data_IF_338071607140
#
_entry.id   IF_338071607140
#
_cell.length_a   1.000
_cell.length_b   1.000
_cell.length_c   1.000
_cell.angle_alpha   90.00
_cell.angle_beta   90.00
_cell.angle_gamma   90.00
#
_symmetry.space_group_name_H-M   'P 1'
#
loop_
_entity.id
_entity.type
_entity.pdbx_description
1 polymer ?
#
# COMPACT_ATOMS: atom_id res chain seq x y z
N UNK A 1 33.01 51.46 -2.72
CA UNK A 1 32.75 50.36 -2.24
C UNK A 1 31.69 50.41 -1.54
N UNK A 2 31.06 50.49 -0.84
CA UNK A 2 29.75 50.60 -0.26
C UNK A 2 28.57 50.27 -0.84
N UNK A 3 28.57 50.79 -1.90
CA UNK A 3 26.83 50.31 -2.63
C UNK A 3 27.20 49.26 -3.37
N UNK A 4 28.36 49.02 -3.55
CA UNK A 4 28.36 47.44 -4.42
C UNK A 4 27.96 46.34 -2.94
N UNK A 5 28.12 46.75 -1.86
CA UNK A 5 27.81 45.80 -0.43
C UNK A 5 26.08 45.33 -0.46
N UNK A 6 25.35 46.55 -0.79
CA UNK A 6 23.76 46.11 -0.63
C UNK A 6 23.51 45.45 -2.04
N UNK A 7 23.96 45.83 -2.89
CA UNK A 7 23.97 44.98 -4.19
C UNK A 7 23.76 43.27 -4.00
N UNK A 8 24.80 43.43 -3.24
CA UNK A 8 25.23 41.62 -3.12
C UNK A 8 24.53 41.61 -2.32
N UNK A 9 24.52 42.27 -1.04
CA UNK A 9 23.10 41.03 -0.03
C UNK A 9 21.58 41.32 -0.14
N UNK A 10 21.19 42.24 -1.44
CA UNK A 10 19.88 41.86 -1.78
C UNK A 10 19.74 41.14 -2.74
N UNK A 11 20.56 40.89 -3.53
CA UNK A 11 20.93 39.50 -4.51
C UNK A 11 20.40 38.17 -4.00
N UNK A 12 21.61 38.33 -2.02
CA UNK A 12 21.03 36.81 -1.80
C UNK A 12 20.34 37.22 -0.87
N UNK A 13 19.24 38.01 -0.63
CA UNK A 13 18.12 37.87 0.30
C UNK A 13 17.46 37.32 -0.45
N UNK A 14 17.41 37.61 -2.27
CA UNK A 14 16.20 37.44 -3.03
C UNK A 14 16.11 35.84 -3.62
N UNK A 15 17.30 35.31 -3.40
CA UNK A 15 17.99 33.88 -3.89
C UNK A 15 17.22 32.59 -1.83
N UNK A 16 16.61 33.17 -1.45
CA UNK A 16 15.99 32.48 -0.50
C UNK A 16 14.52 31.92 0.12
N UNK A 17 14.02 32.98 -1.08
CA UNK A 17 12.95 32.95 -1.34
C UNK A 17 12.50 31.51 -1.69
N UNK A 18 12.80 30.03 -1.40
CA UNK A 18 12.09 29.15 -1.87
C UNK A 18 10.60 29.41 -1.78
N UNK A 19 10.41 28.57 -2.88
CA UNK A 19 9.06 28.69 -2.99
C UNK A 19 8.61 27.52 -2.39
N UNK A 20 7.88 27.99 -0.88
CA UNK A 20 7.52 26.86 0.11
C UNK A 20 6.15 26.54 -0.58
N UNK A 21 6.06 25.18 -1.22
CA UNK A 21 5.02 24.29 -1.68
C UNK A 21 3.77 24.34 -0.56
N UNK A 22 3.09 25.06 -0.95
CA UNK A 22 2.00 25.71 -0.03
C UNK A 22 1.39 23.91 0.16
N UNK A 23 0.93 23.57 1.43
CA UNK A 23 0.17 22.20 1.70
C UNK A 23 -1.36 22.62 1.36
N UNK A 24 -1.72 21.86 0.25
CA UNK A 24 -3.03 22.08 -0.05
C UNK A 24 -3.71 20.70 -0.15
N UNK A 25 -4.99 20.09 0.28
CA UNK A 25 -6.27 19.35 0.43
C UNK A 25 -7.14 20.24 -0.31
N UNK A 26 -7.40 19.73 -1.33
CA UNK A 26 -8.64 20.13 -2.14
C UNK A 26 -9.81 19.34 -2.10
N UNK A 27 -10.88 19.67 -1.76
CA UNK A 27 -12.49 19.03 -1.11
C UNK A 27 -13.49 19.38 -2.48
N UNK A 28 -13.72 18.58 -3.05
CA UNK A 28 -14.46 18.45 -4.36
C UNK A 28 -16.17 17.52 -3.69
N UNK A 29 -17.27 18.34 -3.37
CA UNK A 29 -18.44 18.72 -3.37
C UNK A 29 -19.37 18.46 -4.21
N UNK A 30 -20.08 17.75 -4.69
CA UNK A 30 -21.02 18.17 -6.12
C UNK A 30 -20.74 19.54 -7.10
N UNK A 31 -19.46 19.17 -7.13
CA UNK A 31 -18.79 19.94 -8.55
C UNK A 31 -18.07 21.34 -7.77
N UNK A 32 -18.96 21.67 -6.51
CA UNK A 32 -18.00 22.86 -6.04
C UNK A 32 -16.53 21.78 -5.07
N UNK A 33 -15.26 23.46 -5.28
CA UNK A 33 -14.21 22.88 -4.84
C UNK A 33 -13.75 24.39 -4.08
N UNK A 34 -13.53 23.46 -2.75
CA UNK A 34 -13.05 24.17 -1.66
C UNK A 34 -11.77 23.83 -1.19
N UNK A 35 -10.65 24.77 -0.97
CA UNK A 35 -9.12 24.67 -0.67
C UNK A 35 -8.88 24.70 0.97
N UNK A 36 -7.99 23.94 1.07
CA UNK A 36 -7.59 24.11 2.62
C UNK A 36 -6.37 24.18 2.67
N UNK A 37 -5.67 24.76 4.01
CA UNK A 37 -4.21 25.08 3.61
C UNK A 37 -3.23 24.45 4.77
N UNK A 38 -2.13 23.95 4.54
CA UNK A 38 -1.54 23.74 5.49
C UNK A 38 -1.47 22.19 5.70
N UNK A 39 -0.24 21.65 7.24
CA UNK A 39 -0.26 20.69 7.10
C UNK A 39 -1.69 19.58 7.64
N UNK A 40 -2.22 20.31 8.28
CA UNK A 40 -3.80 19.85 8.68
C UNK A 40 -4.84 19.94 7.51
N UNK A 41 -4.20 20.26 6.51
CA UNK A 41 -5.44 20.35 5.31
C UNK A 41 -6.24 19.39 4.88
N UNK A 42 -5.87 18.33 5.20
CA UNK A 42 -6.13 16.95 4.85
C UNK A 42 -7.11 16.70 5.68
N UNK A 43 -7.03 16.74 7.27
CA UNK A 43 -7.58 16.54 8.59
C UNK A 43 -8.73 17.33 8.14
N UNK A 44 -8.56 18.83 8.07
CA UNK A 44 -10.02 19.48 7.84
C UNK A 44 -10.36 19.47 6.25
N UNK A 45 -10.07 18.81 5.32
CA UNK A 45 -10.88 18.42 4.84
C UNK A 45 -11.52 16.87 4.72
N UNK A 46 -11.36 16.16 5.49
CA UNK A 46 -11.55 15.08 5.97
C UNK A 46 -13.21 15.19 7.20
N UNK A 47 -12.61 16.49 8.28
CA UNK A 47 -14.10 17.10 8.79
C UNK A 47 -15.26 17.77 7.86
N UNK A 48 -14.55 17.97 6.85
CA UNK A 48 -15.86 18.64 6.14
C UNK A 48 -16.59 17.83 4.91
N UNK A 49 -16.31 17.22 5.18
CA UNK A 49 -16.50 16.30 3.73
C UNK A 49 -17.90 15.66 3.82
N UNK A 50 -18.32 14.71 3.42
CA UNK A 50 -19.64 14.15 3.40
C UNK A 50 -19.31 12.67 2.35
N UNK A 51 -20.23 12.00 2.81
CA UNK A 51 -19.79 10.25 2.02
C UNK A 51 -20.14 10.91 0.11
N UNK A 52 -19.13 9.93 -0.55
CA UNK A 52 -18.81 10.49 -2.13
C UNK A 52 -18.21 11.46 -2.40
N UNK A 53 -17.51 12.56 -1.33
CA UNK A 53 -16.63 13.80 -1.86
C UNK A 53 -15.11 12.58 -2.30
N UNK A 54 -14.48 14.02 -2.99
CA UNK A 54 -13.22 13.78 -3.26
C UNK A 54 -12.36 14.65 -3.03
N UNK A 55 -11.33 13.77 -2.32
CA UNK A 55 -10.16 15.31 -1.68
C UNK A 55 -8.75 14.81 -2.38
N UNK A 56 -8.14 16.30 -3.01
CA UNK A 56 -6.90 15.77 -3.67
C UNK A 56 -6.06 16.46 -2.51
N UNK A 57 -4.80 15.69 -2.40
CA UNK A 57 -3.65 16.34 -1.46
C UNK A 57 -2.76 17.01 -2.71
N UNK A 58 -2.19 17.75 -2.71
CA UNK A 58 -0.62 18.38 -2.97
C UNK A 58 0.71 17.51 -2.55
N UNK A 59 1.61 17.77 -3.60
CA UNK A 59 2.89 17.19 -2.76
C UNK A 59 3.27 18.47 -1.64
N UNK A 60 3.85 17.24 -0.68
CA UNK A 60 4.37 17.54 0.70
C UNK A 60 3.87 16.61 1.87
N UNK A 61 4.16 17.54 3.27
CA UNK A 61 3.74 16.28 3.99
C UNK A 61 2.42 16.88 5.26
N UNK A 62 1.91 16.16 5.49
CA UNK A 62 0.58 15.98 5.63
C UNK A 62 0.26 15.34 7.39
N UNK A 63 -0.57 15.19 8.20
CA UNK A 63 -1.26 14.77 9.11
C UNK A 63 -2.35 14.06 8.86
N UNK A 64 -2.14 12.90 9.36
CA UNK A 64 -3.20 11.65 9.49
C UNK A 64 -4.51 12.13 9.86
N UNK A 65 -5.21 12.18 9.40
CA UNK A 65 -7.03 12.00 9.63
C UNK A 65 -7.52 10.70 10.26
N UNK A 66 -8.69 11.22 11.25
CA UNK A 66 -9.45 9.75 11.38
C UNK A 66 -10.62 10.05 9.94
N UNK A 67 -10.69 8.97 9.48
CA UNK A 67 -11.74 8.59 8.09
C UNK A 67 -12.66 7.68 9.00
N UNK A 68 -13.99 8.46 9.08
CA UNK A 68 -15.38 7.61 9.16
C UNK A 68 -16.47 7.79 8.00
N UNK A 69 -15.97 7.80 6.87
CA UNK A 69 -16.92 8.65 5.70
C UNK A 69 -16.30 7.58 4.37
N UNK A 70 -17.44 7.48 3.42
CA UNK A 70 -16.94 6.93 2.64
C UNK A 70 -16.27 8.02 1.01
N UNK A 71 -15.24 8.32 1.11
CA UNK A 71 -13.92 8.89 -0.19
C UNK A 71 -13.61 8.48 -1.02
N UNK A 72 -13.76 9.39 -2.01
CA UNK A 72 -11.93 8.77 -2.85
C UNK A 72 -10.76 10.35 -2.41
N UNK A 73 -10.04 9.53 -2.42
CA UNK A 73 -8.49 10.25 -1.60
C UNK A 73 -7.73 10.23 -2.60
N UNK A 74 -6.97 11.62 -3.41
CA UNK A 74 -5.70 11.14 -4.15
C UNK A 74 -4.58 12.09 -3.43
N UNK A 75 -3.47 11.34 -3.71
CA UNK A 75 -2.46 12.30 -3.90
C UNK A 75 -1.68 12.62 -5.03
N UNK A 76 -0.58 13.30 -5.04
CA UNK A 76 -0.01 13.67 -6.04
C UNK A 76 1.22 12.43 -6.05
N UNK A 77 1.56 11.38 -5.89
CA UNK A 77 2.19 10.13 -5.99
C UNK A 77 2.98 9.32 -4.79
N UNK A 78 3.83 8.45 -4.81
CA UNK A 78 4.33 7.75 -3.77
C UNK A 78 5.64 8.88 -3.43
N UNK A 79 5.74 9.15 -3.02
CA UNK A 79 6.90 9.84 -2.44
C UNK A 79 6.82 11.20 -2.08
N UNK A 80 5.63 11.77 -2.89
CA UNK A 80 5.01 13.17 -2.96
C UNK A 80 4.29 13.81 -2.44
N UNK A 81 3.25 13.03 -2.16
CA UNK A 81 2.51 13.48 -1.00
C UNK A 81 2.86 12.18 0.23
N UNK A 82 2.99 13.09 1.26
CA UNK A 82 3.10 12.03 2.38
C UNK A 82 2.41 12.48 4.06
N UNK A 83 1.99 10.99 4.26
CA UNK A 83 1.20 11.50 5.28
C UNK A 83 2.45 10.81 6.40
N UNK A 84 2.52 12.07 7.87
CA UNK A 84 3.76 11.68 8.55
C UNK A 84 2.92 11.46 10.40
N UNK A 85 1.86 11.18 10.36
CA UNK A 85 1.00 10.81 11.22
C UNK A 85 0.13 9.62 10.76
N UNK A 86 -0.23 8.63 12.54
CA UNK A 86 -1.44 8.08 11.77
C UNK A 86 -2.68 8.66 11.38
N UNK A 87 -3.03 7.23 10.59
CA UNK A 87 -4.46 7.62 10.27
C UNK A 87 -5.06 6.71 11.01
N UNK A 88 -6.67 7.20 10.67
CA UNK A 88 -7.52 5.92 11.92
C UNK A 88 -8.37 6.28 11.20
N UNK A 89 -8.91 4.64 10.72
CA UNK A 89 -10.16 4.48 9.91
C UNK A 89 -11.29 4.00 10.93
N UNK A 90 -12.32 4.90 10.74
CA UNK A 90 -13.31 4.50 12.20
C UNK A 90 -14.65 4.31 11.35
N UNK A 91 -15.49 3.49 11.52
CA UNK A 91 -16.51 2.78 10.98
C UNK A 91 -17.45 3.93 11.96
N UNK A 92 -18.48 4.42 11.15
CA UNK A 92 -19.64 4.87 11.54
C UNK A 92 -20.47 4.00 12.10
N UNK A 93 -20.96 4.29 13.56
CA UNK A 93 -22.02 3.22 14.11
C UNK A 93 -23.12 2.83 13.47
N UNK A 94 -23.43 3.61 12.54
CA UNK A 94 -25.04 3.73 11.58
C UNK A 94 -24.96 2.36 10.79
N UNK A 95 -26.24 1.80 11.22
CA UNK A 95 -26.65 0.39 10.99
C UNK A 95 -26.46 -0.17 9.23
N UNK A 96 -26.55 1.30 8.59
CA UNK A 96 -26.50 0.77 7.08
C UNK A 96 -25.31 0.78 6.35
N UNK A 97 -24.95 -0.66 6.88
CA UNK A 97 -23.93 -1.39 5.84
C UNK A 97 -23.28 -1.50 4.83
N UNK A 98 -23.93 -0.89 3.70
CA UNK A 98 -24.55 -1.02 2.55
C UNK A 98 -23.79 0.33 1.76
N UNK A 99 -22.98 1.35 2.34
CA UNK A 99 -22.19 2.95 1.96
C UNK A 99 -20.93 2.68 2.50
N UNK A 100 -20.01 1.99 3.07
CA UNK A 100 -18.38 2.28 3.54
C UNK A 100 -17.71 1.92 3.01
N UNK A 101 -17.04 2.50 1.76
CA UNK A 101 -16.14 2.00 0.61
C UNK A 101 -15.40 3.47 0.67
N UNK A 102 -14.63 3.06 0.35
CA UNK A 102 -12.51 3.78 0.89
C UNK A 102 -12.45 3.37 -0.17
N UNK A 103 -11.61 4.79 -0.82
CA UNK A 103 -10.55 4.38 -2.15
C UNK A 103 -9.47 5.99 -2.16
N UNK A 104 -8.62 5.11 -2.16
CA UNK A 104 -7.07 5.70 -1.63
C UNK A 104 -6.18 5.57 -2.59
N UNK A 105 -5.60 6.58 -3.10
CA UNK A 105 -4.52 6.28 -4.52
C UNK A 105 -3.08 7.48 -4.30
N UNK A 106 -2.19 6.90 -4.58
CA UNK A 106 -0.96 7.69 -4.59
C UNK A 106 -0.25 8.63 -3.76
N UNK A 107 0.02 7.63 -2.42
CA UNK A 107 -0.26 8.02 -0.97
C UNK A 107 1.11 7.47 -0.49
N UNK A 108 2.20 7.90 -0.19
CA UNK A 108 2.95 7.72 1.11
C UNK A 108 2.19 7.87 2.57
N UNK A 109 2.45 6.45 3.05
CA UNK A 109 2.07 6.70 4.41
C UNK A 109 3.30 6.32 5.61
N UNK A 110 4.25 7.34 5.94
CA UNK A 110 5.14 7.26 7.16
C UNK A 110 5.01 6.88 8.52
N UNK A 111 3.70 6.65 8.74
CA UNK A 111 2.90 6.04 10.20
C UNK A 111 1.46 4.55 9.65
N UNK A 112 1.39 4.76 11.08
CA UNK A 112 0.63 3.42 10.92
C UNK A 112 -0.80 3.90 10.37
N UNK A 113 -1.55 2.87 9.18
CA UNK A 113 -3.10 2.67 9.11
C UNK A 113 -3.47 2.31 10.07
N UNK A 114 -4.12 2.59 11.21
CA UNK A 114 -5.02 1.78 11.65
C UNK A 114 -6.24 1.87 12.08
N UNK A 115 -7.35 0.75 12.21
CA UNK A 115 -8.52 0.49 12.15
C UNK A 115 -8.85 0.68 13.73
N UNK A 116 -9.78 1.70 13.91
CA UNK A 116 -9.92 2.07 15.68
C UNK A 116 -10.81 0.98 16.29
N UNK A 117 -10.37 0.98 17.40
CA UNK A 117 -10.22 -0.12 18.09
C UNK A 117 -12.11 -0.27 18.84
N UNK A 118 -13.07 -0.96 18.86
CA UNK A 118 -14.76 -0.56 18.57
C UNK A 118 -14.85 -0.27 20.64
N UNK A 119 -15.81 0.55 20.66
CA UNK A 119 -15.59 0.81 21.50
C UNK A 119 -16.63 -0.36 22.54
N UNK A 120 -17.38 -1.08 22.05
CA UNK A 120 -17.95 -2.09 22.39
C UNK A 120 -17.89 -3.55 21.73
N UNK A 121 -18.24 -5.01 22.25
CA UNK A 121 -17.93 -6.48 21.73
C UNK A 121 -18.30 -6.69 20.55
N UNK A 122 -18.62 -5.36 19.99
CA UNK A 122 -18.99 -5.82 18.91
C UNK A 122 -17.93 -5.57 17.55
N UNK A 123 -18.42 -6.82 16.20
CA UNK A 123 -17.63 -6.71 15.52
C UNK A 123 -17.70 -5.39 14.95
N UNK A 124 -16.22 -5.21 14.20
CA UNK A 124 -16.21 -4.05 13.34
C UNK A 124 -15.56 -4.22 12.09
N UNK A 125 -16.60 -3.72 10.71
CA UNK A 125 -15.63 -4.46 9.73
C UNK A 125 -15.59 -3.00 9.06
N UNK A 126 -14.12 -3.38 8.21
CA UNK A 126 -13.84 -2.33 7.15
C UNK A 126 -14.23 -3.02 6.33
N UNK A 127 -15.07 -2.08 5.30
CA UNK A 127 -15.47 -2.82 3.79
C UNK A 127 -15.03 -2.06 2.35
N UNK A 128 -14.91 -2.65 1.69
CA UNK A 128 -15.19 -1.86 0.08
C UNK A 128 -13.79 -1.08 0.00
N UNK A 129 -12.37 -1.06 1.20
CA UNK A 129 -11.62 -0.01 0.64
C UNK A 129 -10.48 -0.61 -0.35
N UNK A 130 -10.20 0.18 -1.57
CA UNK A 130 -9.24 0.04 -2.16
C UNK A 130 -8.03 1.17 -2.25
N UNK A 131 -6.85 0.59 -2.06
CA UNK A 131 -5.80 1.07 -1.77
C UNK A 131 -5.02 0.75 -3.32
N UNK A 132 -4.76 2.16 -4.02
CA UNK A 132 -3.91 2.24 -5.10
C UNK A 132 -2.83 2.76 -4.94
N UNK A 133 -1.56 2.35 -5.86
CA UNK A 133 -0.34 2.78 -5.85
C UNK A 133 -0.01 3.72 -4.30
N UNK A 134 -0.04 3.29 -3.30
CA UNK A 134 0.39 3.86 -1.76
C UNK A 134 1.70 2.71 -1.49
N UNK A 135 2.48 3.46 -0.62
CA UNK A 135 3.69 2.76 0.09
C UNK A 135 2.98 2.98 1.28
N UNK A 136 2.71 1.97 2.48
CA UNK A 136 2.25 1.79 3.10
C UNK A 136 3.33 1.20 4.22
N UNK A 137 3.67 2.14 5.22
CA UNK A 137 4.42 1.74 6.45
C UNK A 137 3.83 0.21 7.23
N UNK A 138 2.86 0.66 7.55
CA UNK A 138 2.06 -0.55 8.65
C UNK A 138 0.88 -0.27 8.46
N UNK A 139 -0.02 -1.70 8.02
CA UNK A 139 -1.39 -1.40 8.34
C UNK A 139 -1.96 -2.19 9.36
N UNK A 140 -2.68 -1.75 10.55
CA UNK A 140 -2.38 -2.69 11.76
C UNK A 140 -4.12 -2.43 12.47
N UNK A 141 -4.27 -3.59 13.38
CA UNK A 141 -5.65 -3.42 13.92
C UNK A 141 -5.53 -3.18 15.35
N UNK A 142 -6.20 -2.13 15.70
CA UNK A 142 -5.98 -1.65 16.95
C UNK A 142 -7.23 -2.22 18.26
N UNK A 143 -7.32 -3.26 17.96
CA UNK A 143 -8.58 -3.87 18.72
C UNK A 143 -8.60 -5.04 19.35
N UNK A 144 -7.03 -5.86 19.48
CA UNK A 144 -6.48 -6.49 20.55
C UNK A 144 -7.08 -6.34 21.70
N UNK A 145 -8.29 -6.93 22.29
CA UNK A 145 -9.03 -7.16 23.73
C UNK A 145 -7.97 -8.34 24.72
N UNK A 146 -8.43 -7.44 26.15
CA UNK A 146 -7.77 -8.64 27.31
C UNK A 146 -8.46 -9.70 27.47
N UNK A 147 -9.29 -9.89 26.41
CA UNK A 147 -9.98 -11.41 26.61
C UNK A 147 -9.70 -12.47 25.52
N UNK A 148 -8.54 -11.65 24.61
CA UNK A 148 -7.46 -12.17 23.65
C UNK A 148 -7.82 -12.20 21.91
N UNK A 149 -8.91 -11.15 22.07
CA UNK A 149 -9.42 -11.66 20.82
C UNK A 149 -9.19 -10.17 19.85
N UNK A 150 -8.94 -10.45 18.46
CA UNK A 150 -9.30 -9.32 17.63
C UNK A 150 -11.26 -9.14 17.10
N UNK A 151 -11.66 -8.17 16.92
CA UNK A 151 -12.80 -8.23 16.84
C UNK A 151 -13.38 -6.96 15.59
N UNK A 152 -12.02 -6.64 15.04
CA UNK A 152 -11.99 -5.76 13.16
C UNK A 152 -11.91 -6.72 12.39
N UNK A 153 -12.46 -6.58 11.05
CA UNK A 153 -12.12 -7.22 10.32
C UNK A 153 -12.31 -6.51 8.91
N UNK A 154 -11.42 -7.13 7.87
CA UNK A 154 -11.54 -6.32 6.40
C UNK A 154 -12.24 -7.35 5.48
N UNK A 155 -13.25 -6.58 4.56
CA UNK A 155 -14.20 -7.30 3.79
C UNK A 155 -14.36 -6.70 2.53
N UNK A 156 -13.69 -7.50 1.67
CA UNK A 156 -14.04 -7.06 0.01
C UNK A 156 -12.75 -5.95 -0.03
N UNK A 157 -11.34 -6.15 0.22
CA UNK A 157 -10.72 -5.03 0.49
C UNK A 157 -9.91 -5.24 -0.71
N UNK A 158 -8.90 -4.55 -1.36
CA UNK A 158 -8.01 -4.63 -2.51
C UNK A 158 -6.67 -3.42 -1.94
N UNK A 159 -5.61 -3.93 -2.48
CA UNK A 159 -4.44 -2.93 -2.44
C UNK A 159 -3.76 -3.20 -3.82
N UNK A 160 -3.45 -2.62 -4.79
CA UNK A 160 -3.31 -2.57 -6.27
C UNK A 160 -2.15 -2.12 -6.44
N UNK A 161 -0.71 -2.36 -6.69
CA UNK A 161 0.37 -1.49 -7.18
C UNK A 161 0.74 -1.20 -5.93
N UNK A 162 0.93 -1.39 -4.57
CA UNK A 162 0.86 -0.92 -3.33
C UNK A 162 2.23 -1.75 -2.78
N UNK A 163 3.19 -0.78 -2.00
CA UNK A 163 3.89 -1.49 -0.98
C UNK A 163 3.89 -1.32 0.41
N UNK A 164 3.86 -2.38 0.85
CA UNK A 164 3.31 -2.24 2.61
C UNK A 164 5.09 -2.69 3.14
N UNK A 165 5.45 -2.35 4.01
CA UNK A 165 7.07 -2.14 4.22
C UNK A 165 7.07 -2.42 5.80
N UNK A 166 6.44 -2.24 6.59
CA UNK A 166 6.71 -2.83 7.92
C UNK A 166 5.81 -4.11 8.52
N UNK A 167 4.77 -4.19 8.30
CA UNK A 167 3.36 -5.12 7.83
C UNK A 167 2.73 -5.03 8.11
N UNK A 168 1.23 -5.95 7.72
CA UNK A 168 0.05 -6.25 7.66
C UNK A 168 -0.29 -7.53 8.19
N UNK A 169 -1.15 -6.45 9.35
CA UNK A 169 -1.71 -7.60 10.52
C UNK A 169 -3.21 -8.21 9.67
N UNK A 170 -3.60 -9.09 9.40
CA UNK A 170 -4.63 -9.47 8.72
C UNK A 170 -5.33 -10.61 10.15
N UNK A 171 -6.05 -9.86 10.56
CA UNK A 171 -6.72 -11.05 11.93
C UNK A 171 -8.21 -10.38 11.46
N UNK A 172 -9.11 -11.95 11.40
CA UNK A 172 -10.54 -11.75 11.15
C UNK A 172 -10.50 -11.24 9.86
N UNK A 173 -10.07 -11.91 8.21
CA UNK A 173 -10.40 -11.32 7.04
C UNK A 173 -11.32 -12.12 6.20
N UNK A 174 -12.28 -11.51 5.68
CA UNK A 174 -13.59 -11.95 4.80
C UNK A 174 -12.85 -12.35 3.52
N UNK A 175 -12.44 -11.19 2.81
CA UNK A 175 -11.75 -11.00 1.67
C UNK A 175 -10.74 -9.90 1.62
N UNK A 176 -9.43 -9.97 1.38
CA UNK A 176 -8.74 -9.24 0.71
C UNK A 176 -7.74 -9.90 -0.18
N UNK A 177 -7.16 -8.94 -0.85
CA UNK A 177 -6.37 -9.18 -2.64
C UNK A 177 -5.39 -8.34 -2.57
N UNK A 178 -4.56 -8.69 -3.05
CA UNK A 178 -3.29 -8.05 -3.44
C UNK A 178 -3.06 -8.30 -4.68
N UNK A 179 -2.55 -6.97 -5.25
CA UNK A 179 -2.48 -7.52 -6.99
C UNK A 179 -1.25 -6.45 -6.87
N UNK A 180 -0.45 -6.70 -7.75
CA UNK A 180 1.39 -6.57 -8.38
C UNK A 180 1.67 -5.54 -7.08
N UNK A 181 1.61 -6.30 -6.13
CA UNK A 181 1.96 -5.76 -4.73
C UNK A 181 3.03 -6.46 -4.41
N UNK A 182 4.23 -5.20 -3.44
CA UNK A 182 5.13 -5.87 -2.34
C UNK A 182 4.74 -6.17 -0.93
N UNK A 183 4.49 -6.67 -0.23
CA UNK A 183 3.57 -7.51 0.70
C UNK A 183 4.91 -7.71 1.92
N UNK A 184 5.51 -7.27 2.63
CA UNK A 184 6.77 -7.81 3.55
C UNK A 184 5.83 -7.54 5.04
N UNK A 185 6.11 -8.54 6.16
CA UNK A 185 5.75 -8.70 7.54
C UNK A 185 4.19 -8.99 7.50
N UNK A 186 4.22 -9.95 6.53
CA UNK A 186 2.70 -10.41 6.30
C UNK A 186 2.35 -11.84 7.46
N UNK A 187 1.89 -11.31 8.58
CA UNK A 187 1.05 -12.00 9.21
C UNK A 187 -0.72 -12.52 9.03
N UNK A 188 -0.66 -13.74 8.87
CA UNK A 188 -2.29 -14.21 9.11
C UNK A 188 -2.41 -15.41 10.16
N UNK A 189 -2.73 -14.64 11.46
CA UNK A 189 -3.13 -15.60 12.22
C UNK A 189 -4.86 -15.76 12.34
N UNK A 190 -5.03 -17.41 12.41
CA UNK A 190 -6.75 -17.21 12.46
C UNK A 190 -6.57 -17.76 13.90
N UNK A 191 -7.07 -16.10 14.25
CA UNK A 191 -7.43 -16.44 15.64
C UNK A 191 -9.19 -16.31 15.58
N UNK A 192 -9.29 -17.73 15.55
CA UNK A 192 -10.72 -17.56 15.49
C UNK A 192 -11.35 -17.46 17.02
N UNK A 193 -12.52 -16.50 16.97
CA UNK A 193 -12.76 -15.67 18.32
C UNK A 193 -14.29 -15.30 18.19
N UNK A 194 -15.10 -16.38 19.11
CA UNK A 194 -16.81 -15.91 18.98
C UNK A 194 -17.37 -16.71 18.25
N UNK A 195 -16.80 -17.87 17.85
CA UNK A 195 -17.31 -19.16 17.50
C UNK A 195 -17.96 -18.70 15.62
N UNK A 196 -17.30 -17.79 15.26
CA UNK A 196 -17.66 -17.43 14.23
C UNK A 196 -16.20 -17.82 13.11
N UNK A 197 -16.43 -19.48 12.79
CA UNK A 197 -15.26 -19.68 11.41
C UNK A 197 -15.50 -18.82 10.53
N UNK A 198 -14.51 -17.57 9.94
CA UNK A 198 -14.90 -16.88 8.98
C UNK A 198 -13.78 -17.72 7.89
N UNK A 199 -14.13 -18.40 6.89
CA UNK A 199 -12.77 -18.43 6.36
C UNK A 199 -12.45 -17.50 5.41
N UNK A 200 -11.16 -17.21 5.96
CA UNK A 200 -10.96 -16.04 5.42
C UNK A 200 -9.93 -15.73 4.05
N UNK A 201 -10.54 -15.35 2.61
CA UNK A 201 -9.64 -15.17 1.94
C UNK A 201 -9.23 -14.40 1.57
N UNK A 202 -7.37 -14.95 1.58
CA UNK A 202 -7.07 -13.33 0.98
C UNK A 202 -6.01 -14.43 -0.59
N UNK A 203 -5.91 -13.12 -1.23
CA UNK A 203 -5.59 -13.75 -2.73
C UNK A 203 -4.67 -12.77 -3.18
N UNK A 204 -3.14 -13.48 -3.26
CA UNK A 204 -2.44 -12.68 -4.00
C UNK A 204 -2.22 -12.87 -5.17
N UNK A 205 -2.22 -11.99 -6.55
CA UNK A 205 -2.15 -11.75 -7.66
C UNK A 205 -0.39 -11.27 -7.88
N UNK A 206 0.49 -11.93 -8.70
CA UNK A 206 2.02 -10.83 -9.69
C UNK A 206 2.59 -10.24 -8.18
N UNK A 207 1.99 -10.54 -6.68
CA UNK A 207 2.83 -10.26 -5.59
C UNK A 207 4.40 -10.45 -5.46
N UNK A 208 5.11 -9.84 -4.73
CA UNK A 208 6.22 -9.51 -4.30
C UNK A 208 6.00 -10.34 -2.56
N UNK A 209 6.02 -11.70 -2.13
CA UNK A 209 5.54 -11.58 -0.70
C UNK A 209 6.82 -12.10 0.42
N UNK A 210 6.86 -10.76 1.38
CA UNK A 210 8.50 -11.34 2.23
C UNK A 210 7.63 -11.36 3.36
N UNK A 211 7.74 -13.04 3.59
CA UNK A 211 7.40 -12.80 5.35
C UNK A 211 8.21 -13.35 5.99
N UNK A 212 8.98 -12.97 7.69
CA UNK A 212 9.80 -12.99 8.38
C UNK A 212 9.51 -13.84 9.64
N UNK A 213 8.02 -14.77 9.35
CA UNK A 213 7.48 -15.50 10.46
C UNK A 213 7.21 -17.02 10.05
N UNK A 214 7.08 -17.37 10.98
CA UNK A 214 6.75 -19.33 10.78
C UNK A 214 5.42 -18.92 9.64
N UNK A 215 5.51 -19.85 8.64
CA UNK A 215 4.62 -20.01 7.21
C UNK A 215 3.57 -20.73 8.10
N UNK A 216 3.71 -21.64 9.59
CA UNK A 216 2.74 -21.87 10.02
C UNK A 216 1.28 -21.23 10.63
N UNK A 217 1.71 -20.18 10.43
CA UNK A 217 0.41 -18.89 10.89
C UNK A 217 0.04 -18.14 9.83
N UNK A 218 0.22 -18.62 8.52
CA UNK A 218 -0.70 -18.73 7.20
C UNK A 218 -1.09 -19.77 7.39
N UNK A 219 -2.70 -18.99 7.61
CA UNK A 219 -4.03 -19.95 7.12
C UNK A 219 -4.65 -20.32 5.84
N UNK A 220 -4.49 -19.37 5.36
CA UNK A 220 -5.59 -18.88 4.22
C UNK A 220 -4.66 -18.19 3.25
N UNK A 221 -4.41 -18.72 1.80
CA UNK A 221 -3.60 -18.16 1.10
C UNK A 221 -4.09 -18.72 -0.44
N UNK A 222 -4.35 -17.84 -1.63
CA UNK A 222 -4.11 -18.80 -2.88
C UNK A 222 -3.43 -17.20 -3.30
N UNK A 223 -2.29 -17.94 -3.56
CA UNK A 223 -1.11 -17.33 -4.22
C UNK A 223 -0.64 -17.49 -6.01
N UNK A 224 -0.68 -16.90 -6.67
CA UNK A 224 -0.76 -17.08 -8.09
C UNK A 224 0.18 -15.91 -8.99
N UNK A 225 0.66 -16.19 -9.63
CA UNK A 225 2.17 -15.74 -10.87
C UNK A 225 3.06 -14.76 -9.62
N UNK A 226 3.21 -15.25 -8.51
CA UNK A 226 3.73 -14.85 -7.17
C UNK A 226 5.24 -15.24 -6.68
N UNK A 227 5.73 -14.05 -6.09
CA UNK A 227 7.35 -14.86 -5.56
C UNK A 227 7.16 -14.73 -4.02
N UNK A 228 7.11 -15.67 -3.51
CA UNK A 228 7.27 -15.47 -1.70
C UNK A 228 8.46 -15.99 -1.39
N UNK A 229 9.06 -14.83 -1.01
CA UNK A 229 10.30 -14.92 -0.14
C UNK A 229 10.01 -15.57 1.66
N UNK A 230 10.80 -16.18 2.00
CA UNK A 230 9.94 -16.58 3.62
C UNK A 230 11.96 -16.32 4.03
N UNK A 231 11.66 -15.81 5.04
CA UNK A 231 12.99 -15.65 5.83
C UNK A 231 12.61 -15.99 7.73
N UNK A 232 13.18 -16.98 7.69
CA UNK A 232 13.10 -18.09 9.23
C UNK A 232 13.98 -18.66 9.28
N UNK A 233 14.70 -18.38 10.58
CA UNK A 233 16.01 -19.47 10.93
C UNK A 233 15.71 -20.53 11.59
N UNK A 234 14.17 -20.81 11.91
CA UNK A 234 14.16 -22.49 12.31
C UNK A 234 13.52 -23.11 11.93
N UNK A 235 13.71 -24.19 11.77
CA UNK A 235 13.70 -25.85 11.02
C UNK A 235 12.51 -26.61 11.68
N UNK A 236 11.26 -25.81 11.85
CA UNK A 236 10.29 -26.96 12.34
C UNK A 236 9.56 -27.01 11.07
N UNK A 237 9.39 -28.06 10.60
CA UNK A 237 8.39 -28.03 9.39
C UNK A 237 7.21 -27.52 9.75
N UNK A 238 7.21 -26.78 8.21
CA UNK A 238 5.93 -25.74 8.22
C UNK A 238 4.73 -26.62 7.46
N UNK A 239 3.66 -26.60 8.72
CA UNK A 239 2.40 -26.79 8.09
C UNK A 239 1.45 -26.06 7.34
N UNK A 240 1.69 -25.60 6.50
CA UNK A 240 0.44 -24.73 5.54
C UNK A 240 -0.89 -25.62 6.02
N UNK A 241 -1.80 -24.46 6.12
CA UNK A 241 -3.09 -25.02 6.43
C UNK A 241 -3.47 -25.76 5.10
N UNK A 242 -4.49 -26.99 4.77
CA UNK A 242 -4.48 -27.28 3.27
C UNK A 242 -5.28 -26.17 2.89
N UNK A 243 -5.73 -24.83 3.37
CA UNK A 243 -6.52 -24.07 2.51
C UNK A 243 -5.65 -23.02 1.83
N UNK A 244 -4.16 -23.38 1.90
CA UNK A 244 -3.13 -22.55 1.44
C UNK A 244 -3.04 -23.47 -0.31
N UNK A 245 -2.84 -22.24 -1.34
CA UNK A 245 -2.66 -23.10 -2.63
C UNK A 245 -1.20 -22.03 -3.40
N UNK A 246 -0.91 -22.44 -3.95
CA UNK A 246 0.27 -21.64 -4.95
C UNK A 246 0.03 -22.07 -6.82
N UNK A 247 -0.45 -21.48 -7.32
CA UNK A 247 -0.28 -21.81 -8.76
C UNK A 247 0.36 -20.71 -9.76
N UNK A 248 1.54 -21.25 -10.56
CA UNK A 248 2.77 -20.37 -10.93
C UNK A 248 3.28 -19.38 -10.50
N UNK A 249 4.08 -19.95 -9.12
CA UNK A 249 4.72 -19.47 -8.10
C UNK A 249 6.38 -19.89 -8.13
N UNK A 250 6.88 -18.94 -7.24
CA UNK A 250 8.31 -19.01 -6.40
C UNK A 250 8.44 -18.87 -5.49
N UNK A 251 9.06 -19.64 -4.73
CA UNK A 251 9.40 -19.77 -3.65
C UNK A 251 10.64 -19.64 -3.16
N UNK A 252 11.31 -18.30 -2.61
CA UNK A 252 12.57 -18.54 -2.25
C UNK A 252 13.24 -17.98 -0.86
N UNK A 253 13.93 -17.98 -0.63
CA UNK A 253 14.32 -17.54 0.94
C UNK A 253 15.62 -18.66 1.84
N UNK A 254 15.60 -17.87 2.88
CA UNK A 254 16.86 -18.83 3.17
C UNK A 254 16.86 -19.74 4.59
N UNK A 255 16.78 -21.01 3.54
CA UNK A 255 16.51 -22.38 3.85
C UNK A 255 18.10 -23.07 3.55
N UNK A 256 19.07 -23.24 5.00
CA UNK A 256 20.03 -23.71 5.09
C UNK A 256 19.87 -25.26 4.18
N UNK A 257 18.77 -25.45 3.67
CA UNK A 257 18.78 -27.31 2.95
C UNK A 257 17.76 -27.07 1.82
N UNK A 258 18.10 -27.29 0.57
CA UNK A 258 17.05 -27.53 -0.55
C UNK A 258 16.30 -28.70 -0.15
N UNK A 259 16.33 -29.70 0.56
CA UNK A 259 15.69 -30.82 0.99
C UNK A 259 14.37 -30.21 2.07
N UNK A 260 14.44 -29.08 3.15
CA UNK A 260 13.67 -28.40 3.51
C UNK A 260 12.51 -28.05 3.35
N UNK A 261 12.90 -27.38 1.88
CA UNK A 261 11.77 -26.82 1.05
C UNK A 261 11.35 -28.18 0.08
N UNK A 262 11.66 -29.09 -0.16
CA UNK A 262 11.10 -30.53 -0.95
C UNK A 262 10.19 -30.97 0.01
N UNK A 263 10.58 -31.17 1.04
CA UNK A 263 9.37 -31.67 2.46
C UNK A 263 8.23 -30.68 2.41
N UNK A 264 8.30 -29.16 2.17
CA UNK A 264 7.21 -28.33 2.18
C UNK A 264 6.19 -28.62 1.10
N UNK A 265 6.42 -28.91 -0.25
CA UNK A 265 5.83 -29.10 -1.14
C UNK A 265 5.13 -31.14 -1.26
N UNK A 266 5.82 -31.59 -0.58
CA UNK A 266 5.77 -32.91 0.35
C UNK A 266 4.42 -33.39 1.16
N UNK A 267 4.23 -32.17 1.84
CA UNK A 267 2.83 -32.34 2.75
C UNK A 267 1.65 -31.65 2.37
N UNK A 268 1.62 -32.17 1.05
CA UNK A 268 0.06 -32.15 0.36
C UNK A 268 -0.69 -30.77 0.40
N UNK A 269 -0.07 -29.74 0.19
CA UNK A 269 0.08 -28.11 -0.40
C UNK A 269 -0.37 -28.15 -1.82
N UNK A 270 -1.86 -28.02 -1.85
CA UNK A 270 -2.12 -27.61 -3.57
C UNK A 270 -0.98 -27.10 -4.10
N UNK A 271 -0.27 -26.94 -5.29
CA UNK A 271 0.33 -26.28 -6.00
C UNK A 271 0.54 -27.03 -7.16
N UNK A 272 0.71 -25.88 -8.39
CA UNK A 272 0.68 -26.12 -9.93
C UNK A 272 1.39 -25.09 -10.12
N UNK A 273 2.46 -25.56 -11.41
CA UNK A 273 3.67 -25.01 -12.26
C UNK A 273 4.36 -24.12 -10.36
N UNK A 274 4.72 -24.54 -9.54
CA UNK A 274 5.31 -23.56 -8.56
C UNK A 274 6.54 -24.55 -7.60
N UNK A 275 7.77 -23.65 -8.01
CA UNK A 275 8.87 -24.13 -7.84
C UNK A 275 9.71 -23.70 -6.79
N UNK A 276 10.88 -23.76 -6.04
CA UNK A 276 12.18 -23.67 -5.10
C UNK A 276 12.94 -23.27 -6.10
N UNK A 277 13.42 -21.74 -5.89
CA UNK A 277 15.08 -21.14 -6.28
C UNK A 277 15.76 -20.62 -4.97
N UNK A 278 16.96 -20.37 -5.68
CA UNK A 278 17.93 -19.76 -4.84
C UNK A 278 17.33 -18.34 -4.40
N UNK A 279 17.59 -17.55 -4.30
CA UNK A 279 17.46 -16.16 -4.19
C UNK A 279 17.78 -15.50 -4.63
N UNK A 280 19.50 -15.43 -5.09
CA UNK A 280 20.35 -14.82 -6.17
C UNK A 280 19.63 -15.43 -7.22
N UNK A 281 19.44 -16.26 -8.10
CA UNK A 281 18.55 -16.66 -9.26
C UNK A 281 16.80 -16.10 -9.59
N UNK A 282 16.44 -15.73 -8.29
CA UNK A 282 15.30 -14.81 -8.47
C UNK A 282 15.18 -13.50 -9.10
N UNK A 283 16.36 -12.91 -8.55
CA UNK A 283 15.78 -11.21 -8.03
C UNK A 283 17.52 -11.10 -8.54
N UNK A 284 17.37 -9.61 -9.54
CA UNK A 284 18.44 -8.76 -10.49
C UNK A 284 19.00 -8.25 -9.31
N UNK A 285 18.72 -7.58 -8.67
CA UNK A 285 19.45 -6.80 -7.51
C UNK A 285 19.34 -6.73 -6.12
N UNK A 286 18.60 -8.05 -5.52
CA UNK A 286 17.85 -8.35 -4.15
C UNK A 286 19.37 -9.07 -3.86
N UNK A 287 19.80 -8.12 -2.63
CA UNK A 287 21.13 -8.70 -1.71
C UNK A 287 21.05 -8.88 -0.45
N UNK A 288 19.78 -8.58 0.14
CA UNK A 288 19.76 -9.07 1.40
C UNK A 288 17.97 -9.23 1.27
N UNK A 289 17.90 -11.16 2.10
CA UNK A 289 16.27 -10.88 1.76
C UNK A 289 15.46 -10.96 3.20
N UNK A 290 16.22 -10.11 4.10
CA UNK A 290 15.71 -10.10 5.86
C UNK A 290 14.70 -8.79 6.09
N UNK A 291 15.26 -8.05 5.16
CA UNK A 291 15.00 -6.75 4.78
C UNK A 291 14.37 -6.16 3.88
N UNK A 292 13.10 -5.22 3.91
CA UNK A 292 12.33 -4.46 2.67
C UNK A 292 13.36 -3.53 2.57
N UNK A 293 13.74 -3.32 1.32
CA UNK A 293 14.94 -2.20 0.86
C UNK A 293 14.48 -1.53 0.03
N UNK A 294 13.83 -0.22 -0.14
CA UNK A 294 13.29 0.81 -0.93
C UNK A 294 13.97 0.69 -2.16
N UNK A 295 15.38 0.89 -2.25
CA UNK A 295 16.34 0.75 -3.08
C UNK A 295 16.30 -0.42 -4.29
N UNK A 296 15.42 -1.52 -3.55
CA UNK A 296 15.39 -2.88 -4.74
C UNK A 296 14.21 -2.51 -5.13
N UNK A 297 14.10 -3.14 -6.65
CA UNK A 297 13.35 -2.24 -7.49
C UNK A 297 12.85 -3.96 -7.93
N UNK A 298 12.37 -5.02 -7.03
CA UNK A 298 12.30 -6.25 -7.00
C UNK A 298 11.74 -7.41 -8.92
N UNK A 299 12.68 -6.79 -9.38
CA UNK A 299 12.88 -7.47 -10.63
C UNK A 299 13.26 -8.58 -10.63
N UNK A 300 12.89 -9.44 -11.29
CA UNK A 300 13.11 -10.80 -11.74
C UNK A 300 14.21 -11.02 -12.83
N UNK A 301 15.31 -12.08 -12.52
CA UNK A 301 16.05 -12.57 -13.40
C UNK A 301 14.70 -13.29 -14.44
N UNK A 302 15.48 -13.20 -15.48
CA UNK A 302 14.74 -14.46 -16.77
C UNK A 302 14.66 -15.88 -16.38
N UNK A 303 13.69 -16.28 -15.76
CA UNK A 303 13.63 -18.00 -15.23
C UNK A 303 12.89 -18.26 -16.33
N UNK A 304 13.74 -19.15 -16.63
CA UNK A 304 13.80 -20.02 -18.08
C UNK A 304 13.25 -22.08 -17.82
N UNK A 305 12.47 -21.75 -16.55
CA UNK A 305 12.05 -23.22 -15.87
C UNK A 305 10.72 -23.77 -16.69
N UNK A 306 11.25 -24.67 -16.91
CA UNK A 306 9.57 -25.68 -17.84
C UNK A 306 8.79 -26.01 -16.89
N UNK A 307 8.63 -25.69 -15.04
CA UNK A 307 8.07 -26.32 -14.51
C UNK A 307 6.91 -24.39 -14.27
N UNK A 308 7.44 -23.37 -14.17
CA UNK A 308 7.02 -22.19 -14.13
C UNK A 308 6.77 -21.04 -15.41
N UNK A 309 5.90 -20.39 -15.49
CA UNK A 309 6.02 -19.43 -16.80
C UNK A 309 6.47 -18.10 -15.96
N UNK A 310 7.69 -17.69 -16.10
CA UNK A 310 8.05 -16.97 -15.79
C UNK A 310 8.32 -15.45 -16.67
N UNK A 311 7.62 -15.57 -17.93
CA UNK A 311 7.02 -14.31 -18.30
C UNK A 311 5.68 -13.81 -17.79
N UNK A 312 5.04 -14.22 -16.35
CA UNK A 312 3.88 -13.71 -15.84
C UNK A 312 4.03 -13.74 -14.39
N UNK A 313 5.30 -14.34 -13.73
CA UNK A 313 5.75 -13.62 -12.56
C UNK A 313 5.95 -12.72 -11.88
N UNK A 314 5.47 -12.23 -11.21
CA UNK A 314 6.20 -10.99 -10.48
C UNK A 314 5.12 -9.82 -10.63
N UNK A 315 5.75 -8.75 -9.91
CA UNK A 315 4.72 -7.31 -10.16
C UNK A 315 4.89 -6.60 -10.75
N UNK A 316 6.10 -6.70 -12.18
CA UNK A 316 5.61 -6.06 -13.33
C UNK A 316 5.19 -6.41 -14.39
N UNK A 317 4.31 -8.05 -14.06
CA UNK A 317 3.95 -8.88 -15.11
C UNK A 317 2.45 -8.59 -15.11
N UNK A 318 1.74 -9.16 -15.42
CA UNK A 318 0.16 -9.06 -15.66
C UNK A 318 -0.54 -7.91 -15.58
N UNK A 319 -1.93 -7.67 -16.11
CA UNK A 319 -2.76 -6.83 -16.12
C UNK A 319 -2.35 -5.62 -16.04
N UNK A 320 -1.85 -5.42 -14.96
CA UNK A 320 -2.22 -3.99 -14.10
C UNK A 320 -0.46 -4.02 -13.86
N UNK A 321 0.59 -3.68 -14.34
CA UNK A 321 1.93 -4.01 -13.90
C UNK A 321 2.43 -3.34 -12.53
N UNK A 322 3.41 -2.69 -12.16
CA UNK A 322 3.63 -2.37 -10.92
C UNK A 322 4.11 -0.98 -11.56
N UNK A 323 3.80 0.09 -11.10
CA UNK A 323 4.46 1.02 -11.41
C UNK A 323 4.02 2.60 -10.04
N UNK A 324 4.91 2.90 -9.39
CA UNK A 324 5.36 3.87 -8.62
C UNK A 324 4.71 5.62 -9.21
N UNK A 325 4.62 5.56 -10.53
CA UNK A 325 4.35 7.12 -11.26
C UNK A 325 2.58 6.82 -10.83
N UNK A 326 2.11 8.04 -10.90
CA UNK A 326 0.36 8.12 -10.82
C UNK A 326 0.60 8.49 -12.24
N UNK A 327 -0.62 7.59 -12.67
CA UNK A 327 -0.68 7.99 -14.28
C UNK A 327 -1.77 8.85 -14.61
N UNK A 328 -2.10 9.86 -13.45
CA UNK A 328 -3.26 11.16 -14.13
C UNK A 328 -2.32 12.32 -15.07
N UNK A 329 -3.13 12.29 -15.76
CA UNK A 329 -3.36 13.52 -16.66
C UNK A 329 -2.16 15.18 -15.80
N UNK A 330 -0.78 15.18 -16.00
CA UNK A 330 0.14 16.20 -15.56
C UNK A 330 0.04 17.07 -16.30
N UNK A 331 0.39 18.22 -15.83
CA UNK A 331 0.72 19.31 -16.47
C UNK A 331 2.18 19.40 -16.74
N UNK A 332 2.63 19.19 -17.76
CA UNK A 332 4.13 18.90 -17.94
C UNK A 332 4.65 19.94 -18.66
N UNK A 333 3.84 21.27 -19.35
CA UNK A 333 4.20 22.55 -19.38
C UNK A 333 3.27 23.20 -18.94
N UNK A 334 3.31 24.03 -18.42
CA UNK A 334 2.10 25.45 -18.33
C UNK A 334 2.79 26.51 -18.04
N UNK A 335 2.89 27.18 -18.92
CA UNK A 335 3.76 28.88 -19.48
C UNK A 335 2.32 29.75 -19.53
N UNK A 336 2.88 30.95 -18.63
CA UNK A 336 1.63 32.25 -18.86
C UNK A 336 2.36 32.83 -19.05
N UNK A 337 1.95 33.83 -20.62
CA UNK A 337 2.86 34.64 -21.17
C UNK A 337 2.94 36.23 -19.88
N UNK A 338 3.83 36.88 -19.70
CA UNK A 338 4.00 38.01 -18.86
C UNK A 338 3.12 38.97 -18.67
N UNK A 339 3.21 39.12 -20.19
CA UNK A 339 2.34 40.17 -20.77
C UNK A 339 1.26 40.12 -21.82
N UNK A 340 -0.18 40.30 -21.50
CA UNK A 340 -0.94 40.62 -22.43
C UNK A 340 -0.63 41.15 -23.89
N UNK A 341 -0.80 40.37 -24.72
CA UNK A 341 -0.80 40.74 -26.58
C UNK A 341 -1.73 41.22 -27.08
N UNK A 342 -2.42 42.37 -27.27
CA UNK A 342 -3.76 42.74 -27.92
C UNK A 342 -5.41 42.22 -27.08
N UNK A 343 -4.50 42.69 -25.69
CA UNK A 343 -5.86 42.21 -25.04
C UNK A 343 -5.83 40.65 -24.26
N UNK A 344 -5.18 39.59 -24.93
CA UNK A 344 -5.22 38.15 -25.30
C UNK A 344 -3.60 37.91 -24.43
N UNK A 345 -4.08 37.16 -22.91
CA UNK A 345 -2.72 36.34 -22.63
C UNK A 345 -2.61 35.23 -23.10
N UNK A 346 -1.16 35.08 -23.20
CA UNK A 346 -0.90 33.58 -23.86
C UNK A 346 -0.55 32.43 -23.12
N UNK A 347 -1.33 31.47 -23.08
CA UNK A 347 -0.98 30.43 -22.15
C UNK A 347 -0.79 28.82 -22.72
N UNK A 348 0.37 28.32 -22.48
CA UNK A 348 1.01 27.12 -23.26
C UNK A 348 0.56 26.18 -22.39
N UNK A 349 -0.04 25.13 -22.60
CA UNK A 349 -0.44 23.97 -21.50
C UNK A 349 0.20 22.26 -22.25
N UNK A 350 1.03 21.32 -22.01
CA UNK A 350 1.36 20.31 -22.31
C UNK A 350 0.86 19.29 -21.35
N UNK A 351 -0.23 18.42 -21.91
CA UNK A 351 -0.60 17.23 -20.64
C UNK A 351 0.52 15.75 -21.54
N UNK A 352 1.01 14.87 -19.82
CA UNK A 352 1.31 13.89 -20.10
C UNK A 352 0.48 12.72 -19.87
#
# INVERSE_FOLDING_TARGET
MKKYYLLIVMSFAALGVMAQTTLVATLTHAGVTTEYYGEKAFVTAVEASVDGDLITLSEGLFTGPTINKSLNIRGNGIGSTVITSKVTLDKSTDEDEANHWLNIEGITFNADIRIQKPSSRELYVVKDLCMTRCDIKNFDFDDYYSDGYYRSTLKNCSFINCRITDGIGLHNVEEVSFINSIVKGYYFSNSSYGGQETNPKVNMLNCVIITNKSPASVTYLNAKNSVLLISVNNYRAYSFSPTVSFQNCVISGYIDSPDAVKSFFLNGIPHDKTIWMPMEEVFATLTEYRLYDATNDYQLKEITSEEVDGNLLGIYNGEVPYTSTVTYPHFTTFNVAEKAVDGKLSVEVATE
#
